data_IF_252079312860
#
_entry.id   IF_252079312860
#
_cell.length_a   1.000
_cell.length_b   1.000
_cell.length_c   1.000
_cell.angle_alpha   90.00
_cell.angle_beta   90.00
_cell.angle_gamma   90.00
#
_symmetry.space_group_name_H-M   'P 1'
#
loop_
_entity.id
_entity.type
_entity.pdbx_description
1 polymer ?
#
# COMPACT_ATOMS: atom_id res chain seq x y z
N UNK A 1 0.26 3.44 -40.72
CA UNK A 1 1.64 3.79 -40.41
C UNK A 1 1.30 3.47 -38.72
N UNK A 2 2.79 2.18 -38.30
CA UNK A 2 2.52 2.21 -36.51
C UNK A 2 2.62 3.87 -35.84
N UNK A 3 1.74 4.11 -34.67
CA UNK A 3 1.71 5.24 -34.20
C UNK A 3 2.21 4.56 -32.68
N UNK A 4 2.37 5.75 -31.91
CA UNK A 4 2.92 5.32 -30.31
C UNK A 4 2.14 6.63 -29.70
N UNK A 5 0.82 6.30 -29.20
CA UNK A 5 0.07 7.24 -27.95
C UNK A 5 1.35 7.26 -26.70
N UNK A 6 1.74 8.34 -25.87
CA UNK A 6 2.17 8.81 -24.92
C UNK A 6 1.10 8.97 -24.19
N UNK A 7 1.36 9.10 -22.57
CA UNK A 7 0.68 9.48 -21.55
C UNK A 7 1.77 9.29 -20.61
N UNK A 8 2.26 10.87 -20.44
CA UNK A 8 3.00 11.81 -19.33
C UNK A 8 2.72 12.73 -18.67
N UNK A 9 2.91 13.31 -17.60
CA UNK A 9 3.07 12.11 -16.86
C UNK A 9 1.29 11.12 -16.27
N UNK A 10 1.68 10.03 -16.36
CA UNK A 10 0.69 9.32 -15.51
C UNK A 10 0.16 10.46 -14.22
N UNK A 11 -0.95 10.75 -13.79
CA UNK A 11 -1.61 11.20 -12.66
C UNK A 11 -2.02 11.05 -11.39
N UNK A 12 -2.02 11.57 -10.57
CA UNK A 12 -2.66 10.95 -9.47
C UNK A 12 -2.46 9.44 -9.05
N UNK A 13 -0.59 9.46 -8.94
CA UNK A 13 -0.52 8.59 -8.57
C UNK A 13 0.67 8.88 -7.68
N UNK A 14 1.70 8.26 -6.71
CA UNK A 14 2.11 8.19 -6.09
C UNK A 14 3.98 8.08 -7.05
N UNK A 15 5.56 8.92 -6.96
CA UNK A 15 6.43 8.75 -8.50
C UNK A 15 6.08 9.20 -9.42
N UNK A 16 6.78 8.41 -10.43
CA UNK A 16 7.08 9.41 -11.94
C UNK A 16 6.59 7.92 -13.04
N UNK A 17 5.68 8.15 -13.50
CA UNK A 17 5.68 7.05 -14.50
C UNK A 17 5.00 7.21 -15.82
N UNK A 18 5.16 6.79 -16.95
CA UNK A 18 4.63 6.91 -18.51
C UNK A 18 4.23 5.72 -18.60
N UNK A 19 3.58 5.45 -19.26
CA UNK A 19 2.61 4.94 -20.22
C UNK A 19 2.48 5.15 -21.53
N UNK A 20 2.77 4.10 -22.44
CA UNK A 20 2.93 3.88 -24.04
C UNK A 20 2.22 2.97 -24.71
N UNK A 21 1.39 3.46 -25.27
CA UNK A 21 0.25 2.71 -26.35
C UNK A 21 1.25 2.59 -27.72
N UNK A 22 1.51 1.49 -28.26
CA UNK A 22 1.81 1.18 -29.74
C UNK A 22 0.78 0.57 -30.54
N UNK A 23 0.15 1.37 -31.39
CA UNK A 23 -0.96 0.67 -32.54
C UNK A 23 -0.17 0.56 -33.21
N UNK A 24 -0.52 -1.20 -34.36
CA UNK A 24 -0.08 -0.98 -35.32
C UNK A 24 -0.78 -0.34 -36.60
N UNK A 25 -0.99 -1.00 -38.02
CA UNK A 25 -1.20 -0.33 -39.32
C UNK A 25 -2.84 -0.61 -39.29
N UNK A 26 -3.58 -0.67 -38.87
CA UNK A 26 -4.74 -0.82 -39.05
C UNK A 26 -5.35 -0.26 -38.00
N UNK A 27 -4.48 0.21 -36.60
CA UNK A 27 -5.42 1.29 -35.78
C UNK A 27 -5.14 0.49 -34.48
N UNK A 28 -5.07 -0.77 -34.45
CA UNK A 28 -5.65 -1.34 -33.37
C UNK A 28 -4.46 -1.78 -32.46
N UNK A 29 -3.96 -1.44 -30.74
CA UNK A 29 -3.38 -2.03 -30.01
C UNK A 29 -2.51 -3.02 -30.01
N UNK A 30 -1.73 -2.86 -30.55
CA UNK A 30 -0.32 -3.96 -30.37
C UNK A 30 0.33 -4.04 -29.18
N UNK A 31 0.64 -3.12 -28.16
CA UNK A 31 1.22 -3.32 -27.35
C UNK A 31 1.22 -2.17 -26.33
N UNK A 32 1.05 -2.21 -24.80
CA UNK A 32 1.15 -0.93 -24.03
C UNK A 32 2.36 -1.47 -22.77
N UNK A 33 3.01 -0.61 -22.15
CA UNK A 33 4.04 -0.24 -21.66
C UNK A 33 3.71 0.60 -20.17
N UNK A 34 4.34 0.59 -19.02
CA UNK A 34 4.39 1.21 -17.98
C UNK A 34 5.78 1.20 -17.70
N UNK A 35 6.00 2.86 -18.13
CA UNK A 35 7.51 2.96 -17.76
C UNK A 35 7.93 3.44 -16.59
N UNK A 36 8.44 2.98 -15.49
CA UNK A 36 9.20 3.90 -14.16
C UNK A 36 10.27 4.93 -14.70
N UNK A 37 10.49 5.89 -14.42
CA UNK A 37 11.64 6.35 -14.98
C UNK A 37 12.62 7.18 -13.54
N UNK A 38 12.12 6.74 -12.89
CA UNK A 38 13.09 7.21 -12.01
C UNK A 38 14.09 6.08 -10.65
N UNK A 39 15.11 6.19 -10.24
CA UNK A 39 16.16 5.62 -9.55
C UNK A 39 16.58 6.34 -8.71
N UNK A 40 17.17 5.71 -7.49
CA UNK A 40 17.54 7.16 -6.19
C UNK A 40 18.28 6.09 -5.93
N UNK A 41 18.74 4.65 -6.38
CA UNK A 41 19.89 3.84 -5.44
C UNK A 41 20.31 3.67 -3.97
N UNK A 42 19.18 3.73 -3.65
CA UNK A 42 18.84 3.53 -2.04
C UNK A 42 19.94 1.96 -1.12
N UNK A 43 19.89 0.84 -1.94
CA UNK A 43 20.17 -0.14 -1.76
C UNK A 43 22.01 0.25 -1.92
N UNK A 44 22.16 0.85 -3.07
CA UNK A 44 23.75 1.09 -2.94
C UNK A 44 24.59 1.96 -1.99
N UNK A 45 23.93 3.47 -1.81
CA UNK A 45 24.60 4.05 -0.98
C UNK A 45 24.00 4.23 0.72
N UNK A 46 23.39 3.41 1.04
CA UNK A 46 23.56 2.33 2.06
C UNK A 46 24.26 1.62 2.41
N UNK A 47 25.29 1.08 1.94
CA UNK A 47 26.31 0.62 2.43
C UNK A 47 27.39 1.21 2.90
N UNK A 48 28.02 0.77 4.03
CA UNK A 48 29.12 1.30 4.82
C UNK A 48 28.32 2.64 5.82
N UNK A 49 26.86 2.87 5.49
CA UNK A 49 26.45 3.50 6.43
C UNK A 49 25.84 2.33 8.33
N UNK A 50 25.90 3.20 9.10
CA UNK A 50 25.13 2.21 10.44
C UNK A 50 23.87 1.71 10.18
N UNK A 51 23.91 0.45 10.47
CA UNK A 51 22.19 0.02 10.84
C UNK A 51 21.64 0.96 11.55
N UNK A 52 21.77 1.36 12.73
CA UNK A 52 21.21 2.11 13.25
C UNK A 52 20.62 3.43 12.71
N UNK A 53 21.06 3.96 11.74
CA UNK A 53 20.67 5.03 10.88
C UNK A 53 19.34 4.62 9.85
N UNK A 54 19.44 3.18 9.30
CA UNK A 54 18.50 3.00 7.98
C UNK A 54 16.90 3.23 8.88
N UNK A 55 16.32 3.24 10.20
CA UNK A 55 14.94 3.95 10.12
C UNK A 55 14.96 5.11 9.81
N UNK A 56 15.78 6.31 9.96
CA UNK A 56 16.32 7.75 9.74
C UNK A 56 15.91 7.59 8.19
N UNK A 57 16.82 6.45 7.29
CA UNK A 57 17.40 6.77 5.87
C UNK A 57 16.01 6.18 4.94
N UNK A 58 15.49 5.07 5.10
CA UNK A 58 14.86 4.49 4.41
C UNK A 58 13.41 4.87 4.09
N UNK A 59 13.27 6.07 5.72
CA UNK A 59 11.70 6.73 5.29
C UNK A 59 11.54 7.98 3.90
N UNK A 60 12.94 7.95 3.42
CA UNK A 60 13.15 8.98 2.63
C UNK A 60 12.07 8.27 1.02
N UNK A 61 12.44 6.76 0.91
CA UNK A 61 12.10 6.65 -0.42
C UNK A 61 10.65 6.85 -0.91
N UNK A 62 9.84 7.03 0.45
CA UNK A 62 8.30 7.81 -0.08
C UNK A 62 7.90 8.40 1.01
N UNK A 63 7.10 9.79 0.10
CA UNK A 63 6.52 10.30 0.91
C UNK A 63 4.73 9.93 1.96
N UNK A 64 4.72 8.92 1.30
CA UNK A 64 3.21 8.36 1.69
C UNK A 64 3.13 7.35 2.71
N UNK A 65 4.37 6.69 2.34
CA UNK A 65 4.64 5.43 3.63
C UNK A 65 6.07 5.05 4.08
N UNK A 66 6.49 6.41 4.37
CA UNK A 66 7.47 6.56 5.38
C UNK A 66 7.38 5.53 6.24
N UNK A 67 6.67 5.27 7.37
CA UNK A 67 6.26 4.54 8.54
C UNK A 67 6.66 2.93 8.08
N UNK A 68 6.28 2.62 6.84
CA UNK A 68 6.43 1.06 6.67
C UNK A 68 8.15 0.96 6.47
N UNK A 69 8.65 2.07 5.73
CA UNK A 69 10.04 1.83 5.65
C UNK A 69 10.51 2.07 6.80
N UNK A 70 10.04 2.98 7.77
CA UNK A 70 10.62 2.67 9.23
C UNK A 70 10.61 1.69 10.15
N UNK A 71 9.50 1.12 10.36
CA UNK A 71 9.49 -0.06 11.14
C UNK A 71 9.94 -1.03 10.26
N UNK A 72 9.48 -1.14 9.13
CA UNK A 72 10.54 -2.64 8.40
C UNK A 72 12.38 -2.12 8.78
N UNK A 73 12.92 -1.28 8.49
CA UNK A 73 14.26 -1.16 8.93
C UNK A 73 13.95 -1.32 10.42
N UNK A 74 13.78 -0.74 10.96
CA UNK A 74 13.84 -1.05 12.72
C UNK A 74 13.34 -2.50 13.06
N UNK A 75 12.58 -3.51 12.23
CA UNK A 75 12.46 -5.03 12.50
C UNK A 75 13.81 -5.59 12.07
N UNK A 76 13.81 -4.74 11.03
CA UNK A 76 15.84 -5.52 10.36
C UNK A 76 16.99 -5.68 11.72
N UNK A 77 16.39 -4.25 12.03
CA UNK A 77 17.58 -3.67 13.23
C UNK A 77 17.70 -4.39 14.23
N UNK A 78 16.41 -4.97 14.75
CA UNK A 78 16.36 -6.02 15.90
C UNK A 78 16.57 -7.45 15.71
N UNK A 79 16.51 -7.92 14.29
CA UNK A 79 16.70 -9.09 14.28
C UNK A 79 18.49 -9.12 13.79
N UNK A 80 19.08 -8.30 13.44
CA UNK A 80 20.55 -7.60 13.47
C UNK A 80 21.18 -8.21 14.40
N UNK A 81 20.66 -7.42 15.68
CA UNK A 81 21.25 -7.33 17.14
C UNK A 81 20.84 -8.51 18.13
N UNK A 82 20.01 -8.81 17.43
CA UNK A 82 19.33 -10.74 18.42
C UNK A 82 18.32 -9.50 19.12
N UNK A 83 18.12 -8.44 18.95
CA UNK A 83 17.10 -7.77 20.31
C UNK A 83 15.46 -8.10 19.81
N UNK A 84 14.85 -8.77 20.37
CA UNK A 84 13.43 -8.74 19.98
C UNK A 84 12.85 -7.38 21.09
N UNK A 85 12.23 -6.60 20.73
CA UNK A 85 11.42 -5.42 21.48
C UNK A 85 10.12 -6.07 22.59
N UNK A 86 10.60 -5.44 23.31
CA UNK A 86 9.33 -5.97 24.41
C UNK A 86 7.60 -5.49 23.83
N UNK A 87 6.87 -6.71 24.28
CA UNK A 87 5.15 -6.26 24.21
C UNK A 87 4.75 -5.16 23.98
N UNK A 88 4.71 -3.94 24.79
CA UNK A 88 4.85 -2.82 24.79
C UNK A 88 5.08 -1.48 23.57
N UNK A 89 6.50 -2.18 23.07
CA UNK A 89 6.80 -1.62 21.64
C UNK A 89 6.76 -2.08 20.67
N UNK A 90 5.85 -3.85 20.75
CA UNK A 90 5.58 -4.16 19.45
C UNK A 90 4.43 -3.47 19.24
N UNK A 91 3.11 -3.48 20.14
CA UNK A 91 2.04 -2.70 19.75
C UNK A 91 2.25 -1.16 19.83
N UNK A 92 3.18 -0.49 20.28
CA UNK A 92 3.10 0.93 19.74
C UNK A 92 3.86 1.16 17.83
N UNK A 93 4.66 0.28 17.86
CA UNK A 93 5.11 0.11 15.96
C UNK A 93 3.91 -0.24 15.44
N UNK A 94 3.13 -1.42 15.75
CA UNK A 94 1.56 -1.66 15.35
C UNK A 94 0.84 -0.90 14.98
N UNK A 95 0.42 0.04 16.49
CA UNK A 95 -0.53 1.25 15.95
C UNK A 95 0.09 2.25 15.22
N UNK A 96 1.21 2.55 15.24
CA UNK A 96 2.06 3.63 14.04
C UNK A 96 1.54 2.70 12.67
N UNK A 97 1.62 1.58 12.54
CA UNK A 97 1.77 1.16 11.13
C UNK A 97 0.08 1.30 11.28
N UNK A 98 -1.05 1.29 11.70
CA UNK A 98 -2.41 1.21 11.68
C UNK A 98 -2.38 2.46 10.99
N UNK A 99 -2.15 3.97 11.85
CA UNK A 99 -2.69 4.81 11.78
C UNK A 99 -1.45 5.46 10.23
N UNK A 100 -0.49 5.11 9.82
CA UNK A 100 -0.29 4.77 8.25
C UNK A 100 -1.41 3.92 7.20
N UNK A 101 -1.78 3.03 7.72
CA UNK A 101 -2.75 2.20 6.83
C UNK A 101 -3.81 3.09 6.52
N UNK A 102 -4.23 3.86 7.62
CA UNK A 102 -6.02 4.15 7.58
C UNK A 102 -5.30 5.66 6.60
N UNK A 103 -4.52 6.22 7.00
CA UNK A 103 -4.00 7.71 6.54
C UNK A 103 -3.76 7.00 4.46
N UNK A 104 -2.94 6.14 4.13
CA UNK A 104 -2.67 5.81 2.46
C UNK A 104 -3.85 5.46 2.10
N UNK A 105 -4.52 4.59 2.83
CA UNK A 105 -5.94 4.23 2.19
C UNK A 105 -7.11 5.30 1.99
N UNK A 106 -7.46 6.17 3.23
CA UNK A 106 -8.00 7.01 3.15
C UNK A 106 -7.93 7.95 1.92
N UNK A 107 -6.27 8.40 1.90
CA UNK A 107 -6.33 9.46 0.92
C UNK A 107 -6.14 8.46 -0.68
N UNK A 108 -5.70 7.29 -0.78
CA UNK A 108 -5.74 7.04 -1.88
C UNK A 108 -7.17 6.64 -2.40
N UNK A 109 -8.40 6.68 -1.81
CA UNK A 109 -9.23 6.22 -2.05
C UNK A 109 -10.17 7.29 -2.52
N UNK A 110 -10.26 8.72 -1.64
CA UNK A 110 -11.00 9.62 -1.65
C UNK A 110 -10.18 10.69 -2.82
N UNK A 111 -8.92 10.60 -2.69
CA UNK A 111 -7.87 11.78 -3.10
C UNK A 111 -7.77 11.60 -4.54
N UNK A 112 -7.06 10.35 -4.71
CA UNK A 112 -6.41 9.79 -6.05
C UNK A 112 -7.67 8.96 -7.16
N UNK A 113 -8.02 8.14 -6.27
CA UNK A 113 -8.99 6.84 -7.04
C UNK A 113 -10.80 7.51 -7.16
N UNK A 114 -10.51 8.54 -5.94
CA UNK A 114 -11.70 9.39 -5.71
C UNK A 114 -12.63 10.14 -6.98
N UNK A 115 -12.11 10.72 -7.79
CA UNK A 115 -12.01 12.11 -9.06
C UNK A 115 -12.72 10.97 -10.12
N UNK A 116 -12.14 9.37 -10.06
CA UNK A 116 -12.33 8.41 -11.30
C UNK A 116 -13.77 8.39 -11.03
N UNK A 117 -14.13 7.78 -9.50
CA UNK A 117 -14.99 6.71 -9.34
C UNK A 117 -16.19 8.01 -8.90
N UNK A 118 -15.99 9.17 -8.30
CA UNK A 118 -17.29 9.53 -7.78
C UNK A 118 -17.91 10.85 -8.78
N UNK A 119 -16.83 11.39 -10.10
CA UNK A 119 -17.43 11.79 -11.08
C UNK A 119 -17.38 11.52 -12.38
N UNK A 120 -17.00 10.34 -12.25
CA UNK A 120 -16.98 9.86 -13.64
C UNK A 120 -15.33 9.63 -14.50
N UNK A 121 -15.15 8.41 -15.05
CA UNK A 121 -14.12 8.77 -15.78
C UNK A 121 -13.63 9.36 -17.28
N UNK A 122 -14.92 9.78 -17.68
CA UNK A 122 -15.20 11.06 -19.06
C UNK A 122 -14.88 12.53 -18.32
N UNK A 123 -15.29 12.63 -16.98
CA UNK A 123 -15.14 13.70 -16.58
C UNK A 123 -14.33 15.01 -16.82
N UNK A 124 -14.69 16.05 -17.20
CA UNK A 124 -13.48 16.91 -17.54
C UNK A 124 -12.25 16.90 -16.72
N UNK A 125 -10.90 16.92 -17.47
CA UNK A 125 -10.18 16.79 -16.67
C UNK A 125 -9.68 18.37 -15.51
N UNK A 126 -10.61 19.11 -16.01
CA UNK A 126 -10.48 20.49 -14.69
C UNK A 126 -11.22 20.44 -13.76
N UNK A 127 -11.84 19.28 -13.63
CA UNK A 127 -12.88 18.98 -12.01
C UNK A 127 -12.26 17.71 -12.21
N UNK A 128 -12.38 16.73 -12.69
CA UNK A 128 -11.45 15.34 -12.02
C UNK A 128 -10.38 15.15 -11.37
N UNK A 129 -10.95 16.09 -9.75
CA UNK A 129 -9.49 15.78 -9.17
C UNK A 129 -10.18 16.66 -8.01
N UNK A 130 -9.54 16.61 -6.84
CA UNK A 130 -9.76 17.00 -4.95
C UNK A 130 -10.50 18.04 -5.32
N UNK A 131 -10.53 19.23 -5.90
CA UNK A 131 -11.46 20.62 -6.01
C UNK A 131 -12.57 20.38 -6.69
N UNK A 132 -12.73 19.20 -7.88
CA UNK A 132 -13.83 19.23 -8.23
C UNK A 132 -14.93 17.96 -7.22
N UNK A 133 -14.07 17.41 -5.79
CA UNK A 133 -14.71 16.15 -5.63
C UNK A 133 -15.26 17.69 -4.38
N UNK A 134 -14.46 18.14 -4.12
CA UNK A 134 -15.03 19.43 -2.84
C UNK A 134 -16.25 20.37 -3.31
N UNK A 135 -16.50 20.08 -4.70
CA UNK A 135 -17.48 21.05 -5.08
C UNK A 135 -18.60 20.11 -5.43
N UNK A 136 -18.38 19.03 -5.93
CA UNK A 136 -19.93 17.96 -5.61
C UNK A 136 -20.06 17.37 -4.57
N UNK A 137 -19.49 17.28 -3.25
CA UNK A 137 -19.36 16.55 -2.38
C UNK A 137 -18.34 17.41 -1.11
N UNK A 138 -19.04 18.46 -0.77
CA UNK A 138 -17.60 19.19 0.37
C UNK A 138 -17.71 18.56 1.88
N UNK A 139 -19.37 17.88 1.78
CA UNK A 139 -19.13 17.10 3.19
C UNK A 139 -18.12 15.75 3.21
N UNK A 140 -18.15 15.14 2.51
CA UNK A 140 -17.63 14.09 2.52
C UNK A 140 -16.51 14.40 1.74
N UNK A 141 -15.26 15.31 1.29
CA UNK A 141 -14.17 15.73 1.20
C UNK A 141 -13.88 15.99 2.76
N UNK A 142 -14.45 16.55 3.14
CA UNK A 142 -13.89 17.08 4.91
C UNK A 142 -13.71 15.58 5.33
N UNK A 143 -15.14 14.85 5.69
CA UNK A 143 -14.66 13.19 6.43
C UNK A 143 -13.61 13.24 5.40
N UNK A 144 -13.32 12.84 4.51
CA UNK A 144 -11.73 12.22 4.33
C UNK A 144 -10.61 13.18 4.33
N UNK A 145 -10.76 14.31 4.31
CA UNK A 145 -9.88 14.84 5.31
C UNK A 145 -9.06 14.24 6.29
N UNK A 146 -10.58 14.29 7.06
CA UNK A 146 -10.39 14.19 8.60
C UNK A 146 -9.68 12.48 8.85
N UNK A 147 -10.78 11.79 8.01
CA UNK A 147 -9.68 10.62 8.07
C UNK A 147 -8.53 10.30 7.65
N UNK A 148 -7.65 11.24 6.97
CA UNK A 148 -6.44 11.46 7.15
C UNK A 148 -5.64 11.95 8.12
N UNK A 149 -6.08 12.73 8.27
CA UNK A 149 -6.00 13.83 9.87
C UNK A 149 -5.54 13.11 11.17
N UNK A 150 -6.75 11.90 11.30
CA UNK A 150 -6.52 11.19 11.93
C UNK A 150 -5.37 9.92 12.05
N UNK A 151 -5.32 9.05 10.90
CA UNK A 151 -4.17 8.53 10.97
C UNK A 151 -3.01 8.91 10.65
N UNK A 152 -2.55 10.06 10.15
CA UNK A 152 -1.73 11.14 10.79
C UNK A 152 -1.37 11.55 12.18
N UNK A 153 -2.25 11.99 12.72
CA UNK A 153 -2.12 12.34 14.43
C UNK A 153 -1.54 10.92 14.79
N UNK A 154 -2.26 10.16 14.90
CA UNK A 154 -1.23 8.44 15.41
C UNK A 154 0.17 8.66 15.46
N UNK A 155 0.52 8.72 14.26
CA UNK A 155 1.77 8.61 13.64
C UNK A 155 2.43 10.19 14.82
N UNK A 156 2.39 11.46 14.30
CA UNK A 156 2.44 12.38 14.62
C UNK A 156 2.33 11.71 16.73
N UNK A 157 1.55 11.43 16.64
CA UNK A 157 1.71 11.30 18.42
C UNK A 157 2.73 10.40 19.45
N UNK A 158 3.14 9.30 18.22
CA UNK A 158 3.68 8.22 18.74
C UNK A 158 5.44 9.11 18.29
N UNK A 159 5.78 9.15 16.37
CA UNK A 159 6.73 9.68 16.13
C UNK A 159 7.07 11.27 16.53
N UNK A 160 6.08 11.92 17.17
CA UNK A 160 6.57 13.65 16.64
C UNK A 160 6.51 14.34 15.49
N UNK A 161 6.38 13.43 14.57
CA UNK A 161 5.80 14.32 13.08
C UNK A 161 5.37 12.84 12.31
N UNK A 162 4.34 13.86 11.39
CA UNK A 162 3.04 12.84 10.63
C UNK A 162 4.35 12.22 9.15
N UNK A 163 5.17 13.05 8.78
CA UNK A 163 5.95 12.37 7.80
C UNK A 163 7.50 12.13 8.18
N UNK A 164 7.86 10.96 7.52
CA UNK A 164 9.42 10.83 7.85
C UNK A 164 9.32 10.50 9.98
N UNK A 165 8.81 9.50 10.45
CA UNK A 165 8.88 9.65 12.67
C UNK A 165 10.13 8.99 12.78
N UNK A 166 10.34 9.90 13.63
CA UNK A 166 11.75 8.76 14.19
C UNK A 166 10.79 8.44 15.99
N UNK A 167 10.74 6.87 15.85
CA UNK A 167 10.08 6.81 17.39
C UNK A 167 10.50 4.82 17.80
N UNK A 168 10.58 4.17 16.32
CA UNK A 168 11.27 2.99 16.19
C UNK A 168 12.76 2.56 16.13
N UNK A 169 13.35 2.43 16.96
CA UNK A 169 14.72 2.18 17.08
C UNK A 169 15.09 0.63 17.26
N UNK A 170 16.46 0.46 17.18
CA UNK A 170 16.84 -1.13 17.32
C UNK A 170 16.84 -1.23 19.13
N UNK A 171 16.03 -2.88 19.35
CA UNK A 171 15.56 -3.47 20.71
C UNK A 171 14.10 -2.62 20.85
N UNK A 172 13.70 -1.46 20.16
CA UNK A 172 12.02 -1.29 20.94
C UNK A 172 11.74 0.34 20.30
N UNK A 173 10.89 1.27 21.05
CA UNK A 173 10.34 2.60 20.32
C UNK A 173 11.43 3.73 21.88
N UNK A 174 11.37 4.82 21.26
CA UNK A 174 12.33 6.04 21.98
C UNK A 174 11.24 6.47 23.26
N UNK A 175 9.73 6.15 23.30
CA UNK A 175 9.07 7.16 23.77
C UNK A 175 7.44 6.33 24.12
N UNK A 176 7.61 6.18 25.10
CA UNK A 176 5.75 6.00 25.54
C UNK A 176 4.40 6.49 25.54
N UNK A 177 3.51 5.76 24.86
CA UNK A 177 2.21 6.55 24.63
C UNK A 177 1.66 7.35 25.68
N UNK A 178 1.35 8.08 26.30
CA UNK A 178 0.57 9.06 27.09
C UNK A 178 -0.22 9.06 27.04
N UNK A 179 -1.67 8.86 28.40
CA UNK A 179 -2.49 8.90 28.38
C UNK A 179 -3.45 9.61 27.61
N UNK A 180 -3.16 10.74 27.62
CA UNK A 180 -3.84 11.88 27.09
C UNK A 180 -3.43 11.65 25.88
N UNK A 181 -2.47 10.97 24.94
CA UNK A 181 -2.41 10.73 23.91
C UNK A 181 -3.18 9.79 23.17
N UNK A 182 -3.42 9.00 24.30
CA UNK A 182 -4.55 7.45 23.89
C UNK A 182 -5.71 7.95 23.99
N UNK A 183 -6.33 8.48 25.22
CA UNK A 183 -7.55 8.96 25.14
C UNK A 183 -7.53 10.16 23.74
N UNK A 184 -6.59 10.70 23.07
CA UNK A 184 -7.46 11.86 21.91
C UNK A 184 -7.15 10.69 20.42
N UNK A 185 -6.80 9.86 20.76
CA UNK A 185 -6.47 8.67 19.56
C UNK A 185 -8.25 8.01 19.50
N UNK A 186 -8.30 7.69 20.60
CA UNK A 186 -9.87 6.80 21.44
C UNK A 186 -10.81 8.03 20.92
N UNK A 187 -10.60 9.23 21.54
CA UNK A 187 -12.06 10.29 20.63
C UNK A 187 -12.30 10.33 19.15
N UNK A 188 -11.18 10.00 18.89
CA UNK A 188 -11.43 10.27 17.12
C UNK A 188 -11.88 8.75 16.34
N UNK A 189 -11.91 7.49 16.83
CA UNK A 189 -12.26 6.29 16.49
C UNK A 189 -13.59 5.95 16.09
N UNK A 190 -14.50 6.52 16.38
CA UNK A 190 -15.89 6.31 16.17
C UNK A 190 -15.84 7.12 14.77
N UNK A 191 -15.64 8.10 14.59
CA UNK A 191 -15.72 9.22 13.35
C UNK A 191 -15.07 8.70 12.53
N UNK A 192 -13.91 8.11 12.72
CA UNK A 192 -12.58 7.21 11.48
C UNK A 192 -13.29 6.27 10.55
N UNK A 193 -13.78 5.33 11.82
CA UNK A 193 -14.66 3.94 11.65
C UNK A 193 -16.15 4.40 10.63
N UNK A 194 -17.00 5.15 11.17
CA UNK A 194 -17.94 5.99 10.38
C UNK A 194 -17.67 6.48 9.05
N UNK A 195 -16.57 7.03 8.62
CA UNK A 195 -15.87 7.36 7.27
C UNK A 195 -15.74 6.33 6.56
N UNK A 196 -14.80 5.46 7.23
CA UNK A 196 -14.76 4.05 6.43
C UNK A 196 -15.58 3.42 6.03
N UNK A 197 -17.00 3.49 6.74
CA UNK A 197 -18.41 2.47 5.99
C UNK A 197 -18.13 3.30 5.26
N UNK A 198 -18.54 4.69 4.97
CA UNK A 198 -19.57 5.51 4.17
C UNK A 198 -18.36 5.02 2.50
N UNK A 199 -16.99 4.71 2.69
CA UNK A 199 -16.17 4.43 1.98
C UNK A 199 -16.61 3.42 1.08
N UNK A 200 -16.97 2.48 1.97
CA UNK A 200 -17.27 0.54 1.59
C UNK A 200 -18.66 1.22 1.00
N UNK A 201 -19.71 1.48 2.00
CA UNK A 201 -20.77 1.86 1.16
C UNK A 201 -20.77 2.36 -0.43
N UNK A 202 -20.01 3.55 -0.71
CA UNK A 202 -19.95 4.28 -1.97
C UNK A 202 -19.41 3.25 -2.87
N UNK A 203 -18.14 2.64 -2.52
CA UNK A 203 -17.60 1.28 -3.24
C UNK A 203 -18.85 0.29 -3.66
N UNK A 204 -19.29 -0.27 -2.70
CA UNK A 204 -20.29 -1.19 -3.03
C UNK A 204 -21.39 -0.42 -4.25
N UNK A 205 -21.78 0.58 -3.86
CA UNK A 205 -22.74 1.06 -4.53
C UNK A 205 -21.88 1.45 -6.07
N UNK A 206 -20.75 1.82 -5.89
CA UNK A 206 -20.03 2.13 -7.41
C UNK A 206 -19.92 0.84 -8.34
N UNK A 207 -19.59 -0.38 -7.42
CA UNK A 207 -19.42 -1.62 -7.99
C UNK A 207 -20.77 -2.66 -8.80
N UNK A 208 -21.46 -2.19 -7.59
CA UNK A 208 -23.13 -2.91 -8.25
C UNK A 208 -23.74 -1.90 -9.74
N UNK A 209 -23.33 -0.69 -10.19
CA UNK A 209 -23.77 0.16 -11.05
C UNK A 209 -22.52 -0.03 -12.17
N UNK A 210 -21.88 -0.52 -12.14
CA UNK A 210 -20.15 -0.68 -13.18
C UNK A 210 -19.60 -1.91 -12.97
N UNK A 211 -20.64 -2.72 -12.87
CA UNK A 211 -20.35 -4.36 -12.67
C UNK A 211 -19.73 -4.91 -14.10
N UNK A 212 -19.84 -4.98 -15.52
CA UNK A 212 -19.38 -4.27 -16.52
C UNK A 212 -17.77 -4.34 -16.49
N UNK A 213 -17.98 -2.85 -15.63
CA UNK A 213 -16.36 -2.41 -15.93
C UNK A 213 -15.35 -3.35 -14.82
N UNK A 214 -15.89 -3.50 -14.07
CA UNK A 214 -15.24 -4.66 -13.25
C UNK A 214 -14.75 -5.82 -13.76
N UNK A 215 -15.81 -6.65 -14.38
CA UNK A 215 -15.33 -7.83 -14.93
C UNK A 215 -14.77 -7.47 -16.47
N UNK A 216 -14.39 -6.69 -16.94
CA UNK A 216 -13.65 -6.24 -18.20
C UNK A 216 -12.08 -5.64 -17.59
N UNK A 217 -12.06 -4.41 -17.09
CA UNK A 217 -10.87 -4.09 -16.70
C UNK A 217 -9.73 -4.76 -16.61
N UNK A 218 -8.75 -4.60 -17.58
CA UNK A 218 -7.65 -5.27 -16.91
C UNK A 218 -7.90 -7.07 -16.08
N UNK A 219 -8.74 -7.74 -16.11
CA UNK A 219 -9.19 -9.07 -15.87
C UNK A 219 -7.93 -10.02 -15.92
N UNK A 220 -7.29 -10.58 -15.29
CA UNK A 220 -6.20 -11.61 -15.43
C UNK A 220 -6.05 -12.58 -14.71
N UNK A 221 -5.83 -13.91 -14.57
CA UNK A 221 -5.46 -14.65 -13.16
C UNK A 221 -4.24 -14.71 -12.97
N UNK A 222 -3.50 -14.38 -11.40
CA UNK A 222 -2.21 -14.45 -11.46
C UNK A 222 -2.20 -15.02 -9.33
N UNK A 223 -0.66 -15.12 -9.58
CA UNK A 223 -0.62 -15.70 -7.92
C UNK A 223 -1.04 -14.06 -6.78
N UNK A 224 -1.49 -14.71 -5.95
CA UNK A 224 -1.30 -13.59 -4.45
C UNK A 224 -0.62 -13.86 -3.39
N UNK A 225 -0.01 -13.08 -3.28
CA UNK A 225 1.18 -13.11 -1.88
C UNK A 225 0.91 -11.87 -0.83
N UNK A 226 0.62 -11.97 0.70
CA UNK A 226 0.52 -11.28 1.59
C UNK A 226 1.33 -12.02 2.95
N UNK A 227 0.50 -11.14 3.94
CA UNK A 227 1.21 -11.62 5.40
C UNK A 227 0.11 -12.29 5.62
N UNK A 228 0.42 -13.52 6.70
CA UNK A 228 -1.06 -14.43 7.63
C UNK A 228 -0.35 -14.37 9.07
N UNK A 229 -1.58 -14.40 9.64
CA UNK A 229 -1.45 -14.15 11.47
C UNK A 229 -1.04 -15.61 11.70
N UNK A 230 -1.05 -16.78 12.22
CA UNK A 230 -0.81 -18.03 12.47
C UNK A 230 -2.01 -18.92 12.26
N UNK A 231 -3.11 -18.07 12.49
CA UNK A 231 -4.30 -18.57 12.74
C UNK A 231 -4.97 -18.20 10.94
N UNK A 232 -4.41 -17.91 9.96
CA UNK A 232 -4.53 -17.50 8.60
C UNK A 232 -5.08 -16.51 8.45
N UNK A 233 -5.13 -15.30 9.45
CA UNK A 233 -6.16 -13.71 9.53
C UNK A 233 -5.32 -13.00 8.81
N UNK A 234 -6.13 -11.99 7.86
CA UNK A 234 -5.01 -10.88 7.48
C UNK A 234 -4.11 -10.28 8.50
N UNK A 235 -2.98 -9.89 8.32
CA UNK A 235 -1.91 -9.47 8.75
C UNK A 235 -1.14 -8.48 8.17
N UNK A 236 -1.07 -7.37 8.85
CA UNK A 236 -0.14 -5.80 8.08
C UNK A 236 1.06 -5.49 8.85
N UNK A 237 1.25 -6.21 10.25
CA UNK A 237 2.83 -5.85 10.75
C UNK A 237 3.59 -6.83 11.53
N UNK A 238 3.03 -7.98 11.53
CA UNK A 238 4.05 -9.15 12.13
C UNK A 238 3.70 -10.38 11.68
N UNK A 239 3.71 -11.38 10.64
CA UNK A 239 3.08 -12.29 10.48
C UNK A 239 4.38 -13.34 9.32
N UNK A 240 3.48 -14.60 9.01
CA UNK A 240 4.07 -15.48 7.91
C UNK A 240 3.75 -14.90 6.45
N UNK A 241 5.08 -15.08 5.56
CA UNK A 241 4.56 -14.63 3.95
C UNK A 241 3.20 -15.97 3.28
N UNK A 242 2.65 -15.56 3.24
CA UNK A 242 1.66 -16.69 2.50
C UNK A 242 1.84 -16.03 0.75
N UNK A 243 1.74 -17.41 0.17
CA UNK A 243 2.03 -17.34 -1.61
C UNK A 243 0.81 -18.33 -1.79
N UNK A 244 -0.47 -17.76 -2.61
CA UNK A 244 -0.64 -19.15 -3.88
C UNK A 244 -1.22 -18.47 -5.08
N UNK A 245 -1.22 -19.61 -5.90
CA UNK A 245 -1.62 -19.71 -7.19
C UNK A 245 -2.83 -18.47 -7.84
N UNK A 246 -2.90 -18.92 -8.91
CA UNK A 246 -3.77 -18.10 -9.88
C UNK A 246 -5.10 -18.81 -10.15
N UNK A 247 -5.44 -20.18 -9.11
CA UNK A 247 -6.74 -20.39 -8.77
C UNK A 247 -6.95 -20.47 -7.27
N UNK A 248 -5.99 -20.19 -6.38
CA UNK A 248 -6.33 -19.95 -4.84
C UNK A 248 -5.46 -21.08 -4.45
N UNK A 249 -5.02 -21.58 -5.06
CA UNK A 249 -4.08 -23.06 -4.14
C UNK A 249 -2.80 -22.63 -3.24
N UNK A 250 -2.70 -22.97 -2.19
CA UNK A 250 -1.36 -22.51 -1.44
C UNK A 250 -0.14 -23.06 -2.03
N UNK A 251 0.53 -22.08 -2.44
CA UNK A 251 2.25 -22.26 -3.07
C UNK A 251 3.59 -22.54 -1.61
N UNK A 252 3.23 -21.36 -0.70
CA UNK A 252 4.58 -21.61 0.19
C UNK A 252 3.90 -20.85 1.19
N UNK A 253 4.15 -21.25 2.39
CA UNK A 253 3.82 -20.25 3.46
C UNK A 253 5.34 -20.06 4.52
N UNK A 254 5.80 -19.56 4.30
CA UNK A 254 7.40 -19.14 5.09
C UNK A 254 7.42 -17.75 6.17
N UNK A 255 8.66 -18.08 7.00
CA UNK A 255 9.26 -16.73 7.70
C UNK A 255 9.97 -15.72 6.35
N UNK A 256 9.49 -13.96 6.64
CA UNK A 256 10.15 -13.17 5.70
C UNK A 256 11.76 -13.19 5.36
N UNK A 257 11.88 -13.40 6.95
CA UNK A 257 13.27 -13.60 6.47
C UNK A 257 14.20 -14.22 5.55
N UNK A 258 13.75 -15.70 5.52
CA UNK A 258 13.79 -16.49 4.41
C UNK A 258 13.66 -16.09 2.77
N UNK A 259 13.04 -15.15 2.19
CA UNK A 259 12.31 -14.41 1.16
C UNK A 259 13.09 -15.00 -0.21
N UNK A 260 14.62 -14.67 0.23
CA UNK A 260 15.38 -14.56 -1.18
C UNK A 260 15.12 -16.47 -1.30
N UNK A 261 14.80 -17.34 -0.69
CA UNK A 261 14.26 -18.83 -1.48
C UNK A 261 13.15 -18.47 -2.52
N UNK A 262 12.51 -17.67 -2.13
CA UNK A 262 11.32 -17.79 -2.85
C UNK A 262 11.04 -16.69 -3.54
N UNK A 263 11.24 -15.94 -3.56
CA UNK A 263 11.05 -14.61 -4.43
C UNK A 263 12.29 -14.32 -5.35
N UNK A 264 12.31 -13.88 -6.54
CA UNK A 264 13.14 -13.58 -7.27
C UNK A 264 12.92 -12.08 -8.08
N UNK A 265 13.70 -11.15 -8.94
CA UNK A 265 13.24 -10.26 -9.55
C UNK A 265 14.06 -10.04 -10.86
N UNK A 266 13.08 -10.03 -11.63
CA UNK A 266 13.57 -9.83 -13.53
C UNK A 266 13.44 -8.45 -13.53
N UNK A 267 14.18 -7.65 -14.69
CA UNK A 267 14.46 -6.68 -15.16
C UNK A 267 14.03 -6.87 -16.72
N UNK A 268 13.77 -5.52 -17.29
CA UNK A 268 13.34 -5.56 -18.59
C UNK A 268 14.21 -4.23 -18.90
N UNK A 269 14.66 -3.90 -20.32
CA UNK A 269 14.48 -2.94 -21.09
C UNK A 269 14.09 -1.45 -20.72
N UNK A 270 13.31 -1.37 -20.60
CA UNK A 270 12.48 -0.35 -21.04
C UNK A 270 11.58 0.24 -19.50
N UNK A 271 11.91 0.11 -18.28
CA UNK A 271 11.29 0.64 -17.04
C UNK A 271 12.28 0.21 -16.00
N UNK A 272 12.80 0.83 -15.15
CA UNK A 272 13.46 0.77 -13.56
C UNK A 272 12.99 -0.02 -12.74
N UNK A 273 11.48 0.10 -12.75
CA UNK A 273 11.09 -0.87 -11.79
C UNK A 273 11.56 -2.07 -12.30
N UNK A 274 11.60 -3.23 -11.13
CA UNK A 274 11.85 -4.20 -11.42
C UNK A 274 10.65 -5.46 -11.00
N UNK A 275 10.43 -6.79 -11.60
CA UNK A 275 8.87 -7.67 -12.03
C UNK A 275 9.79 -8.86 -11.32
N UNK A 276 9.40 -8.84 -9.94
CA UNK A 276 9.21 -9.99 -8.91
C UNK A 276 8.10 -10.97 -9.22
N UNK A 277 8.86 -12.32 -9.14
CA UNK A 277 7.99 -13.50 -9.16
C UNK A 277 8.26 -14.67 -8.52
N UNK A 278 7.59 -15.41 -8.15
CA UNK A 278 7.34 -17.06 -7.42
C UNK A 278 9.05 -17.82 -8.16
N UNK A 279 10.19 -17.83 -7.43
CA UNK A 279 11.48 -18.47 -7.82
C UNK A 279 11.40 -19.95 -8.63
N UNK A 280 10.47 -20.82 -7.79
CA UNK A 280 10.33 -21.88 -8.42
C UNK A 280 9.23 -22.16 -9.24
N UNK A 281 8.20 -21.47 -10.05
CA UNK A 281 7.74 -21.35 -10.87
C UNK A 281 8.42 -20.64 -12.32
N UNK A 282 9.31 -19.89 -12.47
CA UNK A 282 10.26 -18.92 -13.03
C UNK A 282 9.19 -17.73 -13.79
N UNK A 283 10.03 -17.31 -13.97
CA UNK A 283 9.43 -15.86 -15.14
C UNK A 283 9.17 -16.40 -16.50
N UNK A 284 8.13 -15.81 -16.95
CA UNK A 284 6.87 -15.06 -16.07
C UNK A 284 5.95 -15.72 -15.31
N UNK A 285 5.69 -17.00 -15.26
CA UNK A 285 4.67 -17.84 -14.84
C UNK A 285 4.55 -17.68 -13.05
N UNK A 286 5.55 -17.37 -13.07
CA UNK A 286 5.60 -16.69 -10.82
C UNK A 286 5.20 -15.51 -10.87
N UNK A 287 4.74 -14.88 -11.69
CA UNK A 287 4.40 -13.54 -11.31
C UNK A 287 2.65 -13.48 -10.33
N UNK A 288 3.04 -12.60 -9.34
CA UNK A 288 1.86 -12.70 -8.14
C UNK A 288 1.65 -11.10 -7.70
N UNK A 289 0.09 -11.15 -7.55
CA UNK A 289 -0.16 -9.52 -7.13
C UNK A 289 0.18 -9.18 -5.37
N UNK A 290 0.28 -7.92 -5.18
CA UNK A 290 0.44 -7.89 -3.71
C UNK A 290 -0.33 -6.42 -3.17
N UNK A 291 -0.97 -6.17 -2.04
CA UNK A 291 -1.80 -5.15 -1.99
C UNK A 291 -3.29 -5.29 -1.61
N UNK A 292 -3.94 -4.48 -1.10
CA UNK A 292 -4.89 -5.02 -0.88
C UNK A 292 -5.94 -6.24 -1.23
N UNK A 293 -6.26 -6.41 -2.32
CA UNK A 293 -6.68 -7.61 -2.96
C UNK A 293 -5.87 -8.61 -2.60
N UNK A 294 -4.76 -8.51 -2.61
CA UNK A 294 -3.84 -9.76 -2.41
C UNK A 294 -3.01 -10.63 -0.84
N UNK A 295 -3.61 -9.59 -0.34
CA UNK A 295 -3.90 -9.57 1.16
C UNK A 295 -4.95 -10.86 1.68
N UNK A 296 -6.24 -10.04 0.98
CA UNK A 296 -7.80 -10.27 1.08
C UNK A 296 -7.88 -11.84 0.60
N UNK A 297 -7.08 -12.09 -0.43
CA UNK A 297 -7.37 -13.90 -1.43
C UNK A 297 -6.24 -14.54 -0.44
N UNK A 298 -5.38 -14.14 0.05
CA UNK A 298 -4.16 -14.96 0.87
C UNK A 298 -4.87 -15.65 2.46
N UNK A 299 -5.61 -14.25 2.86
CA UNK A 299 -6.16 -14.44 4.29
C UNK A 299 -7.27 -15.19 3.98
N UNK A 300 -7.55 -15.91 5.66
CA UNK A 300 -8.70 -17.00 5.24
C UNK A 300 -10.12 -16.44 6.16
N UNK A 301 -9.56 -15.35 6.87
CA UNK A 301 -10.17 -14.47 8.00
C UNK A 301 -10.06 -13.40 8.31
N UNK A 302 -10.44 -11.86 8.80
CA UNK A 302 -10.36 -10.67 9.31
C UNK A 302 -10.39 -10.89 10.52
N UNK A 303 -9.97 -10.59 11.55
CA UNK A 303 -10.02 -10.67 13.07
C UNK A 303 -11.19 -9.19 13.63
N UNK A 304 -11.01 -8.37 12.97
CA UNK A 304 -11.32 -7.12 13.30
C UNK A 304 -13.30 -7.74 13.00
N UNK A 305 -14.32 -7.25 13.90
CA UNK A 305 -15.19 -7.78 13.55
C UNK A 305 -16.34 -7.31 12.50
N UNK A 306 -15.98 -6.26 12.26
CA UNK A 306 -16.73 -4.99 11.18
C UNK A 306 -15.83 -5.68 9.87
N UNK A 307 -14.96 -5.66 10.01
CA UNK A 307 -14.23 -5.91 8.53
C UNK A 307 -14.35 -7.57 8.20
N UNK A 308 -14.49 -8.18 9.01
CA UNK A 308 -14.86 -9.47 8.82
C UNK A 308 -16.01 -9.78 7.91
N UNK A 309 -17.21 -8.65 8.75
CA UNK A 309 -18.68 -8.88 8.02
C UNK A 309 -18.54 -8.29 6.68
N UNK A 310 -17.54 -7.81 6.05
CA UNK A 310 -17.21 -7.31 4.98
C UNK A 310 -16.45 -8.43 3.93
N UNK A 311 -15.96 -9.57 4.65
CA UNK A 311 -14.99 -10.58 4.08
C UNK A 311 -15.49 -11.97 3.63
#
# INVERSE_FOLDING_TARGET
MPQKITIEPVTRIEGHAKVTVHLNDSGTVDRAYLHINEFRGFEKFCEGRMYFEMPVITPRICGICPVSHHLAAAKACDDLLNAPPPRPAVLLRELMHMGQVIQSHGMHFFELAGPDLLLGFDADPAVRNVVGLIQANPELAVRAVNLRKFGQEIIRTLGGRKVHPNFAVPGGVNKALTREGRDSILAGLDEAIATIQTGIGIMKDWAEKNREDIEKFAVFPTGYFGLVTPEGGLELYDGECRLIDMTGQPLEQFDGRNYLDYIAEHVEDWSYLKFPYYKKMGWPHGVYRVGPLGRLNVAEKIDTPLANEEF
#
